data_IF_251775124137
#
_entry.id   IF_251775124137
#
_cell.length_a   1.000
_cell.length_b   1.000
_cell.length_c   1.000
_cell.angle_alpha   90.00
_cell.angle_beta   90.00
_cell.angle_gamma   90.00
#
_symmetry.space_group_name_H-M   'P 1'
#
loop_
_entity.id
_entity.type
_entity.pdbx_description
1 polymer ?
#
# COMPACT_ATOMS: atom_id res chain seq x y z
N UNK A 1 15.19 13.35 -36.63
CA UNK A 1 15.62 13.90 -35.58
C UNK A 1 14.50 14.65 -35.41
N UNK A 2 13.84 14.52 -34.51
CA UNK A 2 13.84 14.41 -32.93
C UNK A 2 14.12 15.26 -32.33
N UNK A 3 13.26 15.96 -31.98
CA UNK A 3 13.58 16.48 -30.26
C UNK A 3 12.06 16.84 -29.88
N UNK A 4 10.98 16.38 -29.07
CA UNK A 4 11.59 15.81 -27.50
C UNK A 4 10.59 16.75 -26.35
N UNK A 5 10.21 15.77 -26.31
CA UNK A 5 9.60 15.81 -24.57
C UNK A 5 9.07 17.07 -24.61
N UNK A 6 7.52 17.42 -24.36
CA UNK A 6 6.96 18.26 -23.41
C UNK A 6 6.35 17.01 -22.60
N UNK A 7 6.45 16.68 -21.44
CA UNK A 7 7.10 15.56 -20.27
C UNK A 7 5.46 16.56 -19.43
N UNK A 8 4.30 16.20 -19.93
CA UNK A 8 3.10 16.22 -19.37
C UNK A 8 3.32 15.97 -17.73
N UNK A 9 3.74 15.95 -16.92
CA UNK A 9 3.96 15.73 -15.34
C UNK A 9 2.28 16.16 -15.19
N UNK A 10 1.32 15.21 -15.16
CA UNK A 10 0.35 15.77 -14.34
C UNK A 10 0.13 15.33 -13.19
N UNK A 11 0.52 16.94 -12.54
CA UNK A 11 0.52 17.01 -10.91
C UNK A 11 -1.19 15.91 -10.73
N UNK A 12 -1.05 15.30 -9.86
CA UNK A 12 -1.60 14.58 -8.76
C UNK A 12 -2.35 16.03 -7.87
N UNK A 13 -3.06 16.21 -8.81
CA UNK A 13 -4.24 17.40 -7.92
C UNK A 13 -5.16 16.57 -6.65
N UNK A 14 -4.26 16.78 -5.42
CA UNK A 14 -4.70 15.93 -4.01
C UNK A 14 -6.31 17.06 -3.72
N UNK A 15 -7.34 16.24 -4.02
CA UNK A 15 -8.74 16.98 -3.54
C UNK A 15 -8.70 16.21 -2.03
N UNK A 16 -8.64 17.34 -1.42
CA UNK A 16 -8.28 17.70 0.24
C UNK A 16 -9.40 16.95 0.82
N UNK A 17 -10.23 15.63 0.29
CA UNK A 17 -11.66 15.41 1.04
C UNK A 17 -12.16 14.05 0.95
N UNK A 18 -11.81 14.07 -0.43
CA UNK A 18 -11.72 12.04 -0.93
C UNK A 18 -10.49 11.57 -0.94
N UNK A 19 -9.35 11.85 -1.32
CA UNK A 19 -8.10 11.17 -1.64
C UNK A 19 -7.99 10.72 -0.34
N UNK A 20 -8.28 11.41 1.05
CA UNK A 20 -7.51 10.22 2.13
C UNK A 20 -8.05 8.85 2.54
N UNK A 21 -9.30 8.79 2.50
CA UNK A 21 -10.19 7.91 3.03
C UNK A 21 -9.69 6.61 1.84
N UNK A 22 -9.66 7.28 0.68
CA UNK A 22 -9.65 6.27 -0.79
C UNK A 22 -8.30 5.84 -0.69
N UNK A 23 -7.10 6.72 0.19
CA UNK A 23 -6.17 5.60 -0.03
C UNK A 23 -6.20 5.03 1.37
N UNK A 24 -7.20 5.06 2.50
CA UNK A 24 -6.79 3.84 3.43
C UNK A 24 -7.51 2.62 3.26
N UNK A 25 -8.86 2.68 2.49
CA UNK A 25 -9.36 1.58 1.90
C UNK A 25 -8.93 1.12 0.50
N UNK A 26 -8.20 1.83 -0.38
CA UNK A 26 -6.86 1.36 -0.77
C UNK A 26 -5.59 0.59 -0.12
N UNK A 27 -5.31 0.52 0.62
CA UNK A 27 -3.90 0.16 1.73
C UNK A 27 -4.89 -1.03 2.71
N UNK A 28 -5.69 -1.34 2.99
CA UNK A 28 -6.46 -2.20 3.52
C UNK A 28 -6.85 -3.35 2.42
N UNK A 29 -7.53 -3.03 1.29
CA UNK A 29 -7.45 -3.75 0.08
C UNK A 29 -6.29 -4.50 -0.46
N UNK A 30 -5.10 -3.69 -0.20
CA UNK A 30 -3.84 -4.08 -0.28
C UNK A 30 -3.67 -5.39 0.47
N UNK A 31 -3.43 -5.32 1.61
CA UNK A 31 -3.11 -6.08 3.02
C UNK A 31 -3.90 -7.69 2.60
N UNK A 32 -5.43 -6.96 2.41
CA UNK A 32 -6.60 -8.76 2.03
C UNK A 32 -5.60 -9.03 0.82
N UNK A 33 -5.23 -8.38 -0.37
CA UNK A 33 -4.74 -9.26 -1.33
C UNK A 33 -3.37 -9.79 -1.46
N UNK A 34 -2.54 -9.28 -0.37
CA UNK A 34 -1.47 -9.78 0.18
C UNK A 34 -1.37 -10.82 0.49
N UNK A 35 -2.69 -10.70 1.47
CA UNK A 35 -2.74 -12.66 2.48
C UNK A 35 -3.49 -13.15 1.80
N UNK A 36 -4.01 -12.88 0.98
CA UNK A 36 -4.74 -14.10 0.01
C UNK A 36 -3.22 -14.54 -0.92
N UNK A 37 -2.48 -13.60 -1.60
CA UNK A 37 -1.67 -13.71 -2.13
C UNK A 37 -0.35 -15.13 -1.25
N UNK A 38 -0.02 -14.80 -0.08
CA UNK A 38 0.40 -15.62 1.05
C UNK A 38 -0.08 -16.79 0.97
N UNK A 39 -1.55 -17.01 1.45
CA UNK A 39 -2.11 -18.18 1.76
C UNK A 39 -2.23 -19.28 -0.05
N UNK A 40 -1.94 -18.60 -0.98
CA UNK A 40 -1.67 -19.38 -2.08
C UNK A 40 -0.40 -19.89 -2.25
N UNK A 41 0.30 -18.86 -2.04
CA UNK A 41 1.89 -19.55 -2.14
C UNK A 41 2.34 -20.63 -1.00
N UNK A 42 1.92 -20.35 0.34
CA UNK A 42 1.89 -21.70 1.38
C UNK A 42 0.73 -23.31 0.65
N UNK A 43 0.01 -22.89 0.33
CA UNK A 43 -0.60 -23.86 -0.56
C UNK A 43 -0.29 -24.61 -1.22
N UNK A 44 0.65 -23.95 -2.24
CA UNK A 44 0.96 -24.27 -3.80
C UNK A 44 2.84 -24.92 -2.99
N UNK A 45 3.11 -24.83 -1.56
CA UNK A 45 4.25 -25.15 -1.34
C UNK A 45 3.79 -26.25 -0.67
N UNK A 46 3.10 -26.72 -0.19
CA UNK A 46 2.35 -27.66 0.72
C UNK A 46 2.46 -29.38 -0.70
N UNK A 47 2.03 -28.85 -2.00
CA UNK A 47 1.76 -29.50 -3.34
C UNK A 47 3.47 -29.96 -3.90
N UNK A 48 4.58 -29.16 -3.52
CA UNK A 48 5.99 -29.46 -3.76
C UNK A 48 6.12 -28.20 -5.06
N UNK A 49 5.04 -27.22 -4.39
CA UNK A 49 5.93 -25.70 -5.11
C UNK A 49 7.05 -24.95 -4.50
N UNK A 50 7.56 -24.24 -5.68
CA UNK A 50 8.75 -23.55 -5.54
C UNK A 50 9.51 -22.90 -4.34
N UNK A 51 9.82 -23.02 -3.09
CA UNK A 51 10.15 -22.83 -1.82
C UNK A 51 10.82 -21.26 -2.25
N UNK A 52 11.20 -20.96 -3.21
CA UNK A 52 11.46 -19.72 -3.34
C UNK A 52 10.51 -18.29 -3.42
N UNK A 53 9.54 -18.89 -4.07
CA UNK A 53 7.94 -18.07 -4.38
C UNK A 53 7.42 -17.82 -3.10
N UNK A 54 7.31 -19.06 -1.88
CA UNK A 54 6.59 -18.61 -0.97
C UNK A 54 7.29 -18.16 0.14
N UNK A 55 8.86 -17.84 0.12
CA UNK A 55 9.54 -16.85 1.14
C UNK A 55 9.68 -15.65 0.43
N UNK A 56 10.12 -15.46 -1.08
CA UNK A 56 9.26 -13.74 -1.63
C UNK A 56 8.05 -13.35 -1.01
N UNK A 57 6.97 -13.81 -1.69
CA UNK A 57 5.38 -13.50 -0.95
C UNK A 57 5.33 -13.40 0.81
N UNK A 58 6.56 -13.69 1.29
CA UNK A 58 6.35 -13.72 2.87
C UNK A 58 6.90 -12.32 2.88
N UNK A 59 8.17 -12.12 2.75
CA UNK A 59 9.29 -10.87 2.45
C UNK A 59 7.96 -9.96 2.12
N UNK A 60 7.36 -10.08 0.54
CA UNK A 60 7.19 -8.55 0.38
C UNK A 60 5.51 -8.55 1.30
N UNK A 61 4.79 -9.68 2.12
CA UNK A 61 3.70 -8.99 3.00
C UNK A 61 4.56 -8.71 4.44
N UNK A 62 5.59 -8.89 4.88
CA UNK A 62 6.03 -8.00 5.91
C UNK A 62 6.37 -6.67 5.55
N UNK A 63 6.85 -6.45 4.31
CA UNK A 63 7.44 -5.08 4.38
C UNK A 63 5.94 -4.40 3.89
N UNK A 64 4.99 -4.89 2.95
CA UNK A 64 3.81 -4.13 2.91
C UNK A 64 2.71 -4.23 4.31
N UNK A 65 2.98 -5.00 5.20
CA UNK A 65 2.27 -4.49 6.67
C UNK A 65 3.42 -2.90 7.71
N UNK A 66 4.32 -3.66 7.62
CA UNK A 66 5.47 -2.42 7.69
C UNK A 66 4.91 -1.20 7.33
N UNK A 67 4.99 -1.15 6.13
CA UNK A 67 4.36 0.39 5.58
C UNK A 67 2.72 0.56 5.85
N UNK A 68 1.99 -0.70 6.17
CA UNK A 68 0.32 -0.44 6.52
C UNK A 68 0.64 0.27 8.10
N UNK A 69 1.71 -0.06 9.03
CA UNK A 69 1.69 0.21 10.46
C UNK A 69 2.12 2.37 10.54
N UNK A 70 2.97 2.44 9.82
CA UNK A 70 3.77 3.42 9.15
C UNK A 70 2.23 4.41 8.81
N UNK A 71 1.29 4.12 7.55
CA UNK A 71 0.52 4.67 7.47
C UNK A 71 -0.27 5.44 8.36
N UNK A 72 -1.21 3.72 9.13
CA UNK A 72 -1.69 3.68 10.50
C UNK A 72 -1.41 5.02 11.36
N UNK A 73 -0.44 5.25 11.91
CA UNK A 73 0.39 6.26 12.66
C UNK A 73 0.26 7.49 12.46
N UNK A 74 0.61 7.42 10.56
CA UNK A 74 0.49 9.00 10.14
C UNK A 74 -1.10 9.67 10.46
N UNK A 75 -2.13 8.54 9.74
CA UNK A 75 -3.53 9.02 10.09
C UNK A 75 -3.70 9.36 11.72
N UNK A 76 -3.01 8.41 12.55
CA UNK A 76 -3.58 9.06 13.67
C UNK A 76 -3.20 10.15 14.40
N UNK A 77 -1.81 10.65 13.86
CA UNK A 77 -0.86 12.02 14.13
C UNK A 77 -1.68 12.88 13.19
N UNK A 78 -2.42 12.79 12.00
CA UNK A 78 -2.70 14.15 11.46
C UNK A 78 -4.32 14.41 11.82
N UNK A 79 -5.44 13.06 12.40
CA UNK A 79 -6.42 13.48 12.68
C UNK A 79 -6.51 14.29 14.09
N UNK A 80 -5.45 13.65 14.88
CA UNK A 80 -4.75 14.69 16.28
C UNK A 80 -4.70 16.05 15.68
N UNK A 81 -3.73 16.21 14.88
CA UNK A 81 -3.45 17.42 14.62
C UNK A 81 -4.79 18.94 13.81
N UNK A 82 -5.80 17.66 13.40
CA UNK A 82 -6.74 18.89 12.81
C UNK A 82 -7.17 18.89 13.99
N UNK A 83 -7.89 18.50 14.88
CA UNK A 83 -8.48 18.27 16.04
C UNK A 83 -7.92 19.19 17.14
N UNK A 84 -6.58 19.51 17.15
CA UNK A 84 -5.72 20.33 17.72
C UNK A 84 -6.12 21.95 16.93
N UNK A 85 -6.08 22.20 16.00
CA UNK A 85 -6.64 22.92 15.00
C UNK A 85 -8.19 23.55 15.66
N UNK A 86 -9.25 23.25 15.58
CA UNK A 86 -10.46 23.48 16.24
C UNK A 86 -10.67 23.64 17.23
N UNK A 87 -9.89 23.70 18.45
CA UNK A 87 -10.14 24.52 19.85
C UNK A 87 -9.45 25.48 19.93
#
# INVERSE_FOLDING_TARGET
>A
MNAGTASQTKALKIESGGSFDSVINEAISKVSQVQEDVEKAVSELSSGGDITSAVLAIEKADMSFQLMVEIRNKLLSTYEEIMRMQV
#
